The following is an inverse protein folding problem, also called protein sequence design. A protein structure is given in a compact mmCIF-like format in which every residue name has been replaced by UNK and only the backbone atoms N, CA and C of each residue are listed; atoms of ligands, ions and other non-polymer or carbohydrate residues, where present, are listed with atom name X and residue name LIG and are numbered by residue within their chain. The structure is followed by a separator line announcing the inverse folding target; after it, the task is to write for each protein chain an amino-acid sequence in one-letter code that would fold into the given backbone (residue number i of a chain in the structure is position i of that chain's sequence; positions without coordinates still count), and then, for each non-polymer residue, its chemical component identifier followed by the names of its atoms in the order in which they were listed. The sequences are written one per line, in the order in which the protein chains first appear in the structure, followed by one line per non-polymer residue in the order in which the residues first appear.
data_IF_394703324499
#
_entry.id   IF_394703324499
#
_cell.length_a   1.000
_cell.length_b   1.000
_cell.length_c   1.000
_cell.angle_alpha   90.00
_cell.angle_beta   90.00
_cell.angle_gamma   90.00
#
_symmetry.space_group_name_H-M   'P 1'
#
loop_
_entity.id
_entity.type
_entity.pdbx_description
1 polymer ?
#
# COMPACT_ATOMS: atom_id res chain seq x y z
N UNK A 1 21.51 1.96 -16.11
CA UNK A 1 21.71 0.80 -15.00
C UNK A 1 20.49 1.76 -14.00
N UNK A 2 19.56 1.11 -13.14
CA UNK A 2 18.81 2.30 -12.62
C UNK A 2 19.47 2.22 -11.16
N UNK A 3 18.71 3.55 -10.80
CA UNK A 3 19.15 4.32 -9.53
C UNK A 3 18.52 4.00 -8.71
N UNK A 4 18.95 4.13 -6.95
CA UNK A 4 18.28 3.72 -5.91
C UNK A 4 17.75 5.01 -5.59
N UNK A 5 16.61 4.55 -5.40
CA UNK A 5 15.51 5.95 -4.70
C UNK A 5 15.11 5.27 -3.18
N UNK A 6 16.10 5.24 -2.09
CA UNK A 6 15.81 5.00 -0.99
C UNK A 6 14.67 6.15 -0.21
N UNK A 7 15.11 7.10 -0.46
CA UNK A 7 14.22 8.59 0.25
C UNK A 7 12.70 8.43 -0.27
N UNK A 8 12.47 8.01 -1.79
CA UNK A 8 11.18 8.18 -2.16
C UNK A 8 10.77 6.89 -1.54
N UNK A 9 11.18 5.66 -1.51
CA UNK A 9 10.47 4.46 -1.01
C UNK A 9 10.10 4.57 0.67
N UNK A 10 10.69 5.58 1.40
CA UNK A 10 10.64 5.14 2.65
C UNK A 10 9.25 6.54 3.02
N UNK A 11 9.40 7.56 2.05
CA UNK A 11 8.23 8.29 1.75
C UNK A 11 6.85 7.50 1.15
N UNK A 12 7.06 6.60 0.56
CA UNK A 12 5.83 6.11 -0.10
C UNK A 12 5.49 4.59 0.99
N UNK A 13 6.53 4.26 1.50
CA UNK A 13 5.77 3.55 2.73
C UNK A 13 5.93 3.76 3.67
N UNK A 14 5.96 5.16 3.86
CA UNK A 14 5.22 5.65 5.66
C UNK A 14 3.68 6.24 4.81
N UNK A 15 3.47 6.72 4.07
CA UNK A 15 2.26 6.36 3.37
C UNK A 15 1.37 5.61 3.76
N UNK A 16 1.99 4.02 3.05
CA UNK A 16 1.11 3.01 2.96
C UNK A 16 0.85 2.15 4.35
N UNK A 17 2.21 2.67 5.39
CA UNK A 17 1.61 2.01 6.22
C UNK A 17 0.64 3.24 7.18
N UNK A 18 0.64 4.48 7.02
CA UNK A 18 -0.74 5.02 7.53
C UNK A 18 -1.92 5.15 7.04
N UNK A 19 -1.93 4.52 5.92
CA UNK A 19 -3.13 4.05 4.95
C UNK A 19 -3.56 2.73 5.20
N UNK A 20 -2.65 1.69 6.11
CA UNK A 20 -3.30 0.16 6.33
C UNK A 20 -3.34 0.61 7.45
N UNK A 21 -3.02 1.20 8.63
CA UNK A 21 -3.72 1.10 9.96
C UNK A 21 -4.97 1.74 10.13
N UNK A 22 -4.92 2.81 9.07
CA UNK A 22 -6.32 3.51 9.20
C UNK A 22 -7.03 2.60 8.67
N UNK A 23 -6.83 1.81 7.49
CA UNK A 23 -8.02 1.17 6.77
C UNK A 23 -8.37 0.09 8.09
N UNK A 24 -7.81 -0.40 8.65
CA UNK A 24 -8.09 -1.94 9.71
C UNK A 24 -8.70 -1.06 10.56
N UNK A 25 -8.44 0.07 11.25
CA UNK A 25 -9.19 0.65 12.22
C UNK A 25 -10.42 1.06 11.93
N UNK A 26 -10.58 1.54 10.29
CA UNK A 26 -12.40 1.95 9.99
C UNK A 26 -12.82 0.80 10.06
N UNK A 27 -12.32 -1.04 9.65
CA UNK A 27 -13.21 -2.11 9.81
C UNK A 27 -12.89 -2.08 11.00
N UNK A 28 -13.31 -1.80 11.94
CA UNK A 28 -13.25 -2.18 12.94
C UNK A 28 -11.99 -2.64 14.35
N UNK A 29 -11.36 -3.12 13.18
CA UNK A 29 -10.11 -3.24 13.81
C UNK A 29 -9.74 -2.50 15.36
N UNK A 30 -8.91 -3.66 16.17
CA UNK A 30 -7.99 -2.60 17.56
C UNK A 30 -7.01 -3.19 17.63
N UNK A 31 -6.63 -3.87 16.80
CA UNK A 31 -4.70 -4.12 16.82
C UNK A 31 -4.47 -4.44 16.10
N UNK A 32 -3.05 -3.78 15.35
CA UNK A 32 -2.44 -4.36 14.35
C UNK A 32 -1.00 -4.72 14.47
N UNK A 33 -0.77 -4.98 13.99
CA UNK A 33 0.88 -5.54 13.90
C UNK A 33 1.67 -5.40 12.95
N UNK A 34 2.89 -4.72 13.09
CA UNK A 34 3.71 -4.44 11.89
C UNK A 34 5.22 -4.85 11.62
N UNK A 35 5.45 -4.95 10.80
CA UNK A 35 7.06 -5.27 10.89
C UNK A 35 7.77 -4.90 9.54
N UNK A 36 8.56 -4.18 9.20
CA UNK A 36 8.98 -3.05 8.01
C UNK A 36 10.11 -3.96 7.92
N UNK A 37 10.80 -4.40 7.00
CA UNK A 37 12.11 -5.28 6.69
C UNK A 37 12.77 -4.21 5.75
N UNK A 38 13.80 -3.75 5.71
CA UNK A 38 15.02 -3.00 4.40
C UNK A 38 15.47 -4.13 3.90
N UNK A 39 15.24 -4.75 2.81
CA UNK A 39 16.02 -5.75 2.09
C UNK A 39 17.05 -5.03 1.38
N UNK A 40 18.09 -5.63 0.24
CA UNK A 40 19.17 -5.21 -0.49
C UNK A 40 18.09 -4.13 -1.45
N UNK A 41 17.05 -4.14 -2.16
CA UNK A 41 16.29 -3.73 -3.54
C UNK A 41 15.10 -3.16 -2.94
N UNK A 42 14.60 -3.12 -1.75
CA UNK A 42 13.58 -2.48 -1.49
C UNK A 42 12.84 -2.52 -0.20
N UNK A 43 12.06 -2.21 0.38
CA UNK A 43 11.52 -2.62 1.52
C UNK A 43 10.16 -3.32 1.46
N UNK A 44 9.88 -4.25 2.62
CA UNK A 44 8.56 -5.20 2.58
C UNK A 44 8.21 -4.92 4.22
N UNK A 45 6.63 -4.84 4.16
CA UNK A 45 5.95 -4.63 4.92
C UNK A 45 5.06 -5.37 5.36
N UNK A 46 5.16 -5.92 6.60
CA UNK A 46 4.19 -7.33 7.03
C UNK A 46 3.21 -6.53 7.84
N UNK A 47 1.69 -6.74 7.83
CA UNK A 47 0.84 -6.35 8.54
C UNK A 47 -0.09 -7.10 9.02
N UNK A 48 -0.57 -7.53 10.12
CA UNK A 48 -1.77 -8.51 10.43
C UNK A 48 -2.19 -7.69 11.66
N UNK A 49 -3.71 -7.51 11.09
CA UNK A 49 -4.86 -7.57 12.06
C UNK A 49 -6.04 -7.74 12.39
N UNK A 50 -6.71 -7.25 13.04
CA UNK A 50 -8.30 -7.82 13.30
C UNK A 50 -9.25 -6.70 12.57
N UNK A 51 -10.60 -7.12 12.35
CA UNK A 51 -11.66 -6.21 11.90
C UNK A 51 -12.68 -6.83 12.30
N UNK A 52 -13.38 -6.20 12.09
CA UNK A 52 -15.58 -6.99 12.67
C UNK A 52 -15.19 -7.60 11.17
N UNK A 53 -16.53 -8.67 10.95
CA UNK A 53 -16.78 -9.17 10.30
C UNK A 53 -17.92 -8.61 9.52
N UNK A 54 -18.85 -7.55 9.97
CA UNK A 54 -19.50 -6.72 9.60
C UNK A 54 -18.66 -5.98 8.27
N UNK A 55 -17.43 -5.82 8.59
CA UNK A 55 -16.73 -4.94 7.49
C UNK A 55 -16.18 -5.69 6.29
N UNK A 56 -16.78 -6.92 6.17
CA UNK A 56 -15.71 -7.77 5.50
C UNK A 56 -15.85 -7.84 3.97
N UNK A 57 -16.57 -7.29 3.52
CA UNK A 57 -16.53 -6.35 2.11
C UNK A 57 -15.97 -5.66 1.93
N UNK A 58 -15.36 -4.52 3.06
CA UNK A 58 -14.65 -3.35 3.14
C UNK A 58 -12.90 -4.11 2.96
N UNK A 59 -12.89 -5.16 3.86
CA UNK A 59 -11.84 -5.92 3.63
C UNK A 59 -11.58 -6.58 2.44
N UNK A 60 -12.21 -7.28 1.30
CA UNK A 60 -12.16 -7.57 0.37
C UNK A 60 -11.69 -6.42 -1.10
N UNK A 61 -12.86 -5.58 -0.91
CA UNK A 61 -12.31 -4.03 -1.65
C UNK A 61 -10.71 -3.84 -1.71
N UNK A 62 -10.27 -3.72 -0.42
CA UNK A 62 -8.96 -3.33 -0.13
C UNK A 62 -8.11 -4.45 -0.76
N UNK A 63 -8.59 -5.53 -0.52
CA UNK A 63 -7.34 -6.65 -1.42
C UNK A 63 -7.10 -6.43 -2.72
N UNK A 64 -8.72 -5.41 -3.26
CA UNK A 64 -8.28 -5.44 -4.78
C UNK A 64 -7.39 -4.25 -5.33
N UNK A 65 -7.55 -3.42 -4.19
CA UNK A 65 -6.79 -2.16 -4.13
C UNK A 65 -5.52 -2.01 -4.09
N UNK A 66 -5.56 -2.97 -2.96
CA UNK A 66 -3.85 -2.98 -3.32
C UNK A 66 -2.96 -4.08 -4.15
N UNK A 67 -3.80 -4.68 -5.09
CA UNK A 67 -2.72 -5.55 -6.48
C UNK A 67 -2.17 -4.04 -7.01
N UNK A 68 -1.00 -4.66 -7.55
CA UNK A 68 -0.76 -3.59 -8.11
C UNK A 68 -1.00 -3.55 -9.80
N UNK A 69 -1.27 -2.33 -10.03
CA UNK A 69 -1.73 -1.95 -11.54
C UNK A 69 -0.80 -1.54 -12.62
N UNK A 70 -1.02 -1.18 -13.72
CA UNK A 70 0.16 -0.37 -14.77
C UNK A 70 -0.14 0.85 -13.92
N UNK A 71 1.04 1.52 -13.96
CA UNK A 71 1.07 3.24 -13.17
C UNK A 71 0.59 4.22 -13.89
N UNK A 72 0.01 4.86 -13.00
CA UNK A 72 -0.43 6.32 -14.27
C UNK A 72 0.56 7.35 -13.37
N UNK A 73 1.51 7.69 -13.86
CA UNK A 73 2.73 8.66 -13.59
C UNK A 73 1.73 10.10 -13.03
N UNK A 74 0.75 10.28 -13.86
CA UNK A 74 0.17 11.34 -13.75
C UNK A 74 -0.71 11.64 -12.41
N UNK A 75 -1.23 10.19 -12.69
CA UNK A 75 -2.07 9.96 -11.36
C UNK A 75 -1.03 10.19 -10.09
N UNK A 76 -0.06 9.59 -10.14
CA UNK A 76 0.58 9.67 -9.11
C UNK A 76 1.59 10.81 -8.61
N UNK A 77 1.69 11.43 -9.52
CA UNK A 77 2.19 12.84 -9.62
C UNK A 77 1.08 13.97 -8.64
N UNK A 78 -0.07 13.43 -9.61
CA UNK A 78 -1.28 14.73 -8.90
C UNK A 78 -1.84 14.00 -7.04
N UNK A 79 -1.47 12.81 -7.28
CA UNK A 79 -1.69 12.51 -5.62
C UNK A 79 -0.77 13.00 -4.65
N UNK A 80 0.58 13.12 -5.25
CA UNK A 80 1.70 13.88 -3.93
C UNK A 80 1.79 14.92 -3.57
N UNK A 81 1.04 15.90 -5.41
CA UNK A 81 0.79 17.42 -4.88
C UNK A 81 -0.26 17.54 -4.26
N UNK A 82 -1.47 16.58 -4.31
CA UNK A 82 -2.52 17.12 -2.99
C UNK A 82 -2.22 15.98 -2.06
N UNK A 83 -1.61 15.54 -1.93
CA UNK A 83 -1.80 14.87 -0.40
C UNK A 83 -1.52 15.36 1.21
N UNK A 84 -1.46 16.72 1.41
CA UNK A 84 -1.94 17.12 2.14
C UNK A 84 -3.10 17.67 2.69
N UNK A 85 -3.91 17.15 1.17
CA UNK A 85 -5.40 17.50 1.58
C UNK A 85 -6.33 16.91 2.06
N UNK A 86 -7.58 17.12 2.71
CA UNK A 86 -8.54 16.62 3.25
C UNK A 86 -9.58 15.82 2.78
N UNK A 87 -9.58 15.93 1.48
CA UNK A 87 -10.12 15.72 0.62
C UNK A 87 -10.26 14.33 0.23
N UNK A 88 -9.62 13.62 0.47
CA UNK A 88 -9.49 12.02 -0.03
C UNK A 88 -10.15 11.43 0.70
N UNK A 89 -11.07 10.57 -0.09
CA UNK A 89 -11.77 9.39 0.28
C UNK A 89 -10.84 7.75 1.04
N UNK A 90 -11.37 7.02 2.02
CA UNK A 90 -10.79 6.12 2.10
C UNK A 90 -10.37 5.18 0.75
N UNK A 91 -10.97 5.38 -0.05
CA UNK A 91 -10.92 4.31 -1.50
C UNK A 91 -10.44 4.77 -2.41
N UNK A 92 -10.46 6.27 -2.05
CA UNK A 92 -9.33 7.21 -3.17
C UNK A 92 -7.95 6.87 -2.42
N UNK A 93 -7.52 6.94 -1.72
CA UNK A 93 -5.75 6.74 -0.85
C UNK A 93 -5.64 5.71 -1.41
N UNK A 94 -6.67 4.51 -0.85
CA UNK A 94 -6.30 3.06 -1.28
C UNK A 94 -5.58 2.63 -2.64
N UNK A 95 -6.44 3.29 -3.70
CA UNK A 95 -6.28 3.07 -4.82
C UNK A 95 -5.07 3.92 -5.10
N UNK A 96 -4.35 4.73 -4.50
CA UNK A 96 -3.42 5.05 -5.07
C UNK A 96 -2.02 4.57 -3.95
N UNK A 97 -2.14 3.93 -3.52
CA UNK A 97 -1.54 3.02 -2.88
C UNK A 97 -0.76 2.12 -3.73
N UNK A 98 -2.17 1.10 -4.27
CA UNK A 98 -1.95 0.20 -4.79
C UNK A 98 -0.94 0.69 -6.25
N UNK A 99 -1.40 1.96 -6.68
CA UNK A 99 -0.25 2.45 -7.82
C UNK A 99 1.12 2.55 -7.55
N UNK A 100 1.13 2.68 -6.13
CA UNK A 100 2.68 3.20 -5.68
C UNK A 100 3.83 2.20 -5.08
N UNK A 101 2.88 0.80 -4.78
CA UNK A 101 3.60 -0.72 -4.19
C UNK A 101 4.33 -1.22 -5.89
N UNK A 102 5.02 -2.15 -5.57
CA UNK A 102 5.58 -3.05 -6.50
C UNK A 102 4.97 -4.17 -6.23
N UNK A 103 4.25 -4.76 -4.91
CA UNK A 103 4.09 -6.20 -4.83
C UNK A 103 2.35 -6.04 -3.62
N UNK A 104 1.93 -6.82 -3.75
CA UNK A 104 1.08 -7.13 -2.72
C UNK A 104 0.80 -8.17 -2.30
N UNK A 105 0.36 -9.19 -0.76
CA UNK A 105 -0.15 -10.04 -1.22
C UNK A 105 -1.13 -10.16 0.24
N UNK A 106 -2.18 -10.50 0.13
CA UNK A 106 -3.63 -10.27 1.17
C UNK A 106 -4.13 -11.61 1.34
N UNK A 107 -4.06 -12.03 2.56
CA UNK A 107 -4.89 -13.19 3.14
C UNK A 107 -5.83 -12.84 3.92
N UNK A 108 -7.17 -13.21 3.76
CA UNK A 108 -8.61 -12.74 4.54
C UNK A 108 -8.94 -14.08 5.34
N UNK A 109 -8.86 -13.39 6.24
CA UNK A 109 -9.47 -14.66 7.40
C UNK A 109 -10.88 -14.60 7.51
N UNK A 110 -11.60 -15.49 8.76
CA UNK A 110 -12.87 -14.83 9.49
C UNK A 110 -13.47 -12.92 9.71
N UNK A 111 -11.97 -13.18 11.05
CA UNK A 111 -11.98 -11.50 10.75
C UNK A 111 -10.59 -11.24 11.69
N UNK A 112 -9.63 -11.86 10.59
CA UNK A 112 -8.11 -11.50 10.79
C UNK A 112 -7.88 -11.46 9.19
N UNK A 113 -7.06 -10.68 9.21
CA UNK A 113 -6.15 -9.96 7.75
C UNK A 113 -4.54 -9.88 7.90
N UNK A 114 -3.81 -10.70 7.15
CA UNK A 114 -2.71 -10.45 6.47
C UNK A 114 -1.66 -9.96 5.46
N UNK A 115 -1.35 -8.61 5.43
CA UNK A 115 -0.93 -8.42 4.08
C UNK A 115 0.84 -8.20 4.18
N UNK A 116 0.90 -8.57 2.74
CA UNK A 116 2.38 -8.55 2.51
C UNK A 116 2.71 -7.24 1.49
N UNK A 117 3.43 -6.08 1.51
CA UNK A 117 3.43 -5.60 0.95
C UNK A 117 5.01 -5.49 0.22
N UNK A 118 5.34 -4.97 -1.25
CA UNK A 118 7.12 -4.60 -1.56
C UNK A 118 6.81 -3.29 -2.06
N UNK A 119 8.09 -2.59 -1.97
CA UNK A 119 8.01 -1.49 -2.71
C UNK A 119 9.89 -1.52 -2.55
N UNK A 120 9.63 -1.37 -4.14
CA UNK A 120 11.17 -1.26 -4.56
C UNK A 120 12.51 0.25 -4.24
N UNK A 121 13.21 -0.23 -4.49
CA UNK A 121 14.56 0.85 -4.44
C UNK A 121 14.49 1.80 -5.64
N UNK A 122 14.08 0.64 -6.95
CA UNK A 122 14.27 1.17 -8.03
C UNK A 122 12.77 1.79 -9.07
N UNK A 123 12.91 2.83 -9.43
CA UNK A 123 11.63 3.25 -10.24
C UNK A 123 11.35 2.52 -11.61
N UNK A 124 9.99 2.12 -11.80
CA UNK A 124 9.55 1.34 -12.86
C UNK A 124 9.34 2.68 -13.88
N UNK A 125 9.42 2.71 -14.81
CA UNK A 125 9.36 4.11 -15.80
C UNK A 125 8.22 3.72 -16.69
N UNK A 126 7.27 4.69 -17.14
CA UNK A 126 6.33 4.73 -17.82
C UNK A 126 5.08 3.30 -17.74
N UNK A 127 4.83 2.75 -16.34
CA UNK A 127 4.09 1.98 -15.97
C UNK A 127 4.72 0.89 -15.85
N UNK A 128 5.55 0.29 -16.87
CA UNK A 128 6.10 -0.94 -17.15
C UNK A 128 6.95 -1.26 -16.28
N UNK A 129 6.62 -2.79 -16.41
CA UNK A 129 7.12 -3.71 -15.10
C UNK A 129 8.32 -4.18 -15.49
N UNK A 130 9.45 -3.77 -14.44
CA UNK A 130 10.63 -4.53 -14.48
C UNK A 130 10.70 -5.93 -15.12
N UNK A 131 11.50 -6.04 -15.97
CA UNK A 131 11.85 -7.70 -16.39
C UNK A 131 12.34 -7.85 -15.21
N UNK A 132 12.38 -8.51 -14.72
CA UNK A 132 13.50 -9.16 -14.24
C UNK A 132 13.60 -10.00 -14.27
#
# INVERSE_FOLDING_TARGET
MAKKHIHLARRRMSHVIDEMYTALFRAGGKEVDMRLVKEEDGLRLFVKGDYSTEHRHEMERMAEMLQPKVRDMGLVEAYWELAGGDQYTSDSELTLVGQIIDGAKVALHEDRVEVEIYLSFFESIGGTKREK
#
